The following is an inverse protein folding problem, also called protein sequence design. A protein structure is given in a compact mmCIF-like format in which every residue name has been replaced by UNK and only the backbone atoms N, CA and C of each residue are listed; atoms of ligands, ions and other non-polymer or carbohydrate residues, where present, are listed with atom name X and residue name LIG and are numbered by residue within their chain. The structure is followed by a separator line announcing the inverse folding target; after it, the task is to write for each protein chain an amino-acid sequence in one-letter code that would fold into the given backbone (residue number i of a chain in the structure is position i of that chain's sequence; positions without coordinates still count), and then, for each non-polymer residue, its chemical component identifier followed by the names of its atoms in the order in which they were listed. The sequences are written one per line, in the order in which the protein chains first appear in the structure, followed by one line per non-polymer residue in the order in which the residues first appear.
data_IF_412450547095
#
_entry.id   IF_412450547095
#
_cell.length_a   1.000
_cell.length_b   1.000
_cell.length_c   1.000
_cell.angle_alpha   90.00
_cell.angle_beta   90.00
_cell.angle_gamma   90.00
#
_symmetry.space_group_name_H-M   'P 1'
#
loop_
_entity.id
_entity.type
_entity.pdbx_description
1 polymer ?
#
# COMPACT_ATOMS: atom_id res chain seq x y z
N UNK A 1 10.00 43.29 -15.69
CA UNK A 1 9.38 42.32 -14.55
C UNK A 1 10.15 43.02 -13.50
N UNK A 2 8.96 43.15 -12.38
CA UNK A 2 9.59 43.02 -10.89
C UNK A 2 9.83 42.05 -9.94
N UNK A 3 11.49 42.56 -9.69
CA UNK A 3 11.84 41.14 -8.89
C UNK A 3 11.03 40.36 -8.20
N UNK A 4 10.46 41.11 -7.20
CA UNK A 4 9.35 40.20 -6.49
C UNK A 4 8.40 39.34 -7.38
N UNK A 5 7.95 39.63 -8.30
CA UNK A 5 7.01 38.81 -8.81
C UNK A 5 7.29 37.79 -9.29
N UNK A 6 8.86 37.44 -9.78
CA UNK A 6 9.13 36.60 -9.93
C UNK A 6 9.95 35.81 -8.40
N UNK A 7 10.08 36.39 -7.54
CA UNK A 7 10.08 35.69 -6.21
C UNK A 7 8.65 34.87 -5.59
N UNK A 8 7.66 35.75 -5.75
CA UNK A 8 6.50 35.36 -5.54
C UNK A 8 5.89 34.07 -6.44
N UNK A 9 6.54 33.89 -7.92
CA UNK A 9 5.93 32.60 -8.83
C UNK A 9 7.12 31.59 -7.95
N UNK A 10 8.00 31.85 -7.60
CA UNK A 10 9.13 30.61 -6.98
C UNK A 10 8.50 30.06 -5.76
N UNK A 11 8.56 30.84 -4.79
CA UNK A 11 7.69 30.58 -3.61
C UNK A 11 6.34 29.48 -3.69
N UNK A 12 5.70 30.33 -4.29
CA UNK A 12 4.31 30.10 -4.73
C UNK A 12 4.15 28.60 -5.30
N UNK A 13 4.95 28.12 -6.47
CA UNK A 13 5.66 26.98 -7.11
C UNK A 13 5.81 25.56 -6.03
N UNK A 14 6.90 26.35 -5.15
CA UNK A 14 7.42 25.14 -4.01
C UNK A 14 5.89 24.94 -3.41
N UNK A 15 5.38 25.81 -2.87
CA UNK A 15 4.13 25.68 -1.97
C UNK A 15 3.23 24.82 -2.43
N UNK A 16 2.77 24.78 -3.88
CA UNK A 16 2.03 23.92 -4.74
C UNK A 16 2.86 22.41 -4.65
N UNK A 17 4.09 22.15 -4.73
CA UNK A 17 4.45 21.32 -4.88
C UNK A 17 4.59 20.30 -3.69
N UNK A 18 4.95 21.29 -2.65
CA UNK A 18 4.76 20.67 -1.56
C UNK A 18 3.81 20.26 -0.72
N UNK A 19 2.69 20.96 -1.11
CA UNK A 19 1.38 20.66 -0.99
C UNK A 19 0.98 19.14 -1.87
N UNK A 20 0.97 19.28 -3.14
CA UNK A 20 0.57 17.94 -3.72
C UNK A 20 1.50 16.71 -4.06
N UNK A 21 3.20 16.85 -3.13
CA UNK A 21 3.57 15.50 -2.36
C UNK A 21 2.98 15.31 -1.40
N UNK A 22 2.88 16.41 -0.59
CA UNK A 22 2.04 15.57 0.79
C UNK A 22 0.67 14.96 1.01
N UNK A 23 -0.15 15.18 -0.31
CA UNK A 23 -1.81 14.60 -0.65
C UNK A 23 -1.37 13.68 -1.78
N UNK A 24 -0.21 13.17 -2.16
CA UNK A 24 0.38 12.37 -3.34
C UNK A 24 0.81 11.26 -1.99
N UNK A 25 1.13 11.58 -1.15
CA UNK A 25 1.71 10.74 0.44
C UNK A 25 0.70 10.41 0.98
N UNK A 26 -0.58 10.99 1.45
CA UNK A 26 -1.44 10.32 1.80
C UNK A 26 -2.87 9.55 1.40
N UNK A 27 -2.64 9.65 -0.06
CA UNK A 27 -3.28 9.01 -0.96
C UNK A 27 -2.66 7.85 -0.70
N UNK A 28 -1.37 7.23 -1.33
CA UNK A 28 -0.76 6.71 -1.48
C UNK A 28 -0.58 5.28 0.19
N UNK A 29 -0.48 5.71 1.13
CA UNK A 29 -0.83 5.44 2.33
C UNK A 29 -2.40 4.87 2.39
N UNK A 30 -2.98 5.69 2.03
CA UNK A 30 -4.53 4.70 1.63
C UNK A 30 -4.54 3.22 1.17
N UNK A 31 -3.76 3.64 -0.04
CA UNK A 31 -3.48 2.45 -1.09
C UNK A 31 -2.67 1.33 -0.44
N UNK A 32 -1.40 1.83 0.66
CA UNK A 32 -0.77 0.96 1.52
C UNK A 32 -1.99 -0.12 1.84
N UNK A 33 -2.34 1.07 3.05
CA UNK A 33 -3.36 0.45 4.00
C UNK A 33 -4.61 -0.92 3.64
N UNK A 34 -5.06 -0.50 1.96
CA UNK A 34 -5.78 -1.20 1.47
C UNK A 34 -4.88 -2.78 0.76
N UNK A 35 -3.29 -2.11 0.35
CA UNK A 35 -2.60 -3.33 0.25
C UNK A 35 -2.47 -4.47 1.07
N UNK A 36 -1.74 -3.49 2.31
CA UNK A 36 -1.49 -3.99 3.90
C UNK A 36 -2.65 -5.51 4.50
N UNK A 37 -3.95 -5.32 4.40
CA UNK A 37 -5.39 -5.61 4.30
C UNK A 37 -5.53 -6.70 2.95
N UNK A 38 -5.15 -6.54 1.99
CA UNK A 38 -5.20 -7.51 0.93
C UNK A 38 -4.29 -8.29 1.54
N UNK A 39 -3.14 -8.52 1.46
CA UNK A 39 -1.95 -9.17 1.87
C UNK A 39 -2.04 -9.93 3.64
N UNK A 40 -2.99 -9.55 4.41
CA UNK A 40 -2.65 -9.77 5.63
C UNK A 40 -4.17 -10.64 5.39
N UNK A 41 -5.43 -10.81 4.03
CA UNK A 41 -6.24 -11.28 4.25
C UNK A 41 -5.79 -13.10 3.62
N UNK A 42 -4.51 -12.70 2.13
CA UNK A 42 -3.92 -13.88 1.66
C UNK A 42 -2.66 -14.06 2.82
N UNK A 43 -2.43 -14.21 3.54
CA UNK A 43 -1.88 -14.64 4.49
C UNK A 43 -2.32 -15.28 5.76
N UNK A 44 -3.58 -14.96 5.99
CA UNK A 44 -4.44 -15.47 6.57
C UNK A 44 -5.63 -16.69 5.56
N UNK A 45 -5.50 -16.58 4.36
CA UNK A 45 -5.96 -17.87 3.03
C UNK A 45 -4.82 -18.93 3.13
N UNK A 46 -3.53 -18.58 3.37
CA UNK A 46 -2.52 -19.56 3.42
C UNK A 46 -2.28 -20.20 4.69
N UNK A 47 -3.13 -19.90 5.53
CA UNK A 47 -2.92 -21.03 7.32
C UNK A 47 -4.87 -21.76 7.03
N UNK A 48 -4.93 -21.89 5.75
CA UNK A 48 -5.65 -22.93 5.51
C UNK A 48 -5.37 -24.46 5.44
N UNK A 49 -5.75 -25.33 6.93
CA UNK A 49 -4.41 -26.60 6.64
C UNK A 49 -5.47 -27.48 5.40
N UNK A 50 -4.67 -27.27 4.98
CA UNK A 50 -4.69 -28.12 3.37
C UNK A 50 -4.99 -29.74 3.51
N UNK A 51 -5.69 -30.81 3.60
CA UNK A 51 -5.83 -31.91 3.67
C UNK A 51 -4.74 -32.37 2.94
N UNK A 52 -3.69 -32.90 4.05
CA UNK A 52 -2.78 -33.76 3.21
C UNK A 52 -3.03 -35.57 3.58
N UNK A 53 -2.99 -36.00 1.96
CA UNK A 53 -3.21 -37.38 1.61
C UNK A 53 -1.77 -37.96 2.12
N UNK A 54 -2.45 -38.84 3.28
CA UNK A 54 -1.53 -40.01 3.68
C UNK A 54 -1.12 -40.75 2.85
N UNK A 55 0.31 -40.95 2.74
CA UNK A 55 0.80 -42.13 1.68
C UNK A 55 0.56 -43.51 1.77
N UNK A 56 0.33 -43.58 3.29
CA UNK A 56 0.08 -45.25 3.73
C UNK A 56 -1.47 -45.60 3.99
N UNK A 57 -2.25 -44.84 4.40
CA UNK A 57 -3.68 -45.20 4.23
C UNK A 57 -4.58 -44.73 3.79
N UNK A 58 -3.99 -43.49 2.37
CA UNK A 58 -5.10 -42.80 1.94
C UNK A 58 -5.83 -41.64 1.82
N UNK A 59 -6.08 -41.74 3.72
CA UNK A 59 -6.66 -40.73 4.16
C UNK A 59 -6.14 -39.39 4.42
N UNK A 60 -7.40 -38.57 4.22
CA UNK A 60 -6.82 -37.16 4.12
C UNK A 60 -6.66 -36.64 5.74
N UNK A 61 -5.84 -36.59 6.17
CA UNK A 61 -5.57 -35.60 7.70
C UNK A 61 -5.21 -34.33 7.56
N UNK A 62 -6.01 -33.80 8.78
CA UNK A 62 -5.38 -31.81 8.28
C UNK A 62 -3.71 -31.94 9.00
N UNK A 63 -2.77 -30.97 8.53
CA UNK A 63 -1.91 -31.07 8.81
C UNK A 63 -1.22 -29.17 9.46
#
# INVERSE_FOLDING_TARGET
MPPFVAFAGVLGGLAVVRWAYKTAIRINEELEEMRLSRVAEAASTGTVQTLKRDPVTGAYRPG
#
